data_IF_553498131481
#
_entry.id   IF_553498131481
#
_cell.length_a   1.000
_cell.length_b   1.000
_cell.length_c   1.000
_cell.angle_alpha   90.00
_cell.angle_beta   90.00
_cell.angle_gamma   90.00
#
_symmetry.space_group_name_H-M   'P 1'
#
loop_
_entity.id
_entity.type
_entity.pdbx_description
1 polymer ?
#
# COMPACT_ATOMS: atom_id res chain seq x y z
N UNK A 1 -6.40 5.66 -2.41
CA UNK A 1 -4.77 6.40 -2.64
C UNK A 1 -4.31 6.61 -4.13
N UNK A 2 -3.55 7.41 -4.67
CA UNK A 2 -3.75 7.33 -5.84
C UNK A 2 -2.15 6.69 -6.63
N UNK A 3 -2.09 6.01 -7.84
CA UNK A 3 -0.95 5.39 -8.08
C UNK A 3 0.37 5.91 -8.01
N UNK A 4 -0.05 6.86 -8.75
CA UNK A 4 1.57 8.14 -8.25
C UNK A 4 2.37 8.03 -7.11
N UNK A 5 1.05 8.28 -6.01
CA UNK A 5 2.28 8.54 -4.45
C UNK A 5 2.25 7.17 -3.98
N UNK A 6 1.92 6.21 -4.82
CA UNK A 6 2.16 4.90 -4.15
C UNK A 6 3.91 4.27 -4.75
N UNK A 7 3.82 5.06 -5.55
CA UNK A 7 5.16 4.85 -6.43
C UNK A 7 6.05 5.42 -5.60
N UNK A 8 5.45 7.18 -5.31
CA UNK A 8 6.34 7.61 -4.19
C UNK A 8 6.31 7.00 -2.78
N UNK A 9 5.67 6.21 -2.05
CA UNK A 9 5.51 5.43 -0.96
C UNK A 9 6.82 4.83 -1.54
N UNK A 10 6.33 3.61 -1.72
CA UNK A 10 7.49 2.82 -2.51
C UNK A 10 9.09 3.54 -2.77
N UNK A 11 9.16 4.36 -3.06
CA UNK A 11 10.87 5.23 -3.89
C UNK A 11 11.02 5.71 -2.48
N UNK A 12 10.19 6.14 -1.30
CA UNK A 12 10.40 7.15 -0.04
C UNK A 12 11.38 6.15 0.49
N UNK A 13 12.28 7.19 1.24
CA UNK A 13 13.56 5.97 2.09
C UNK A 13 12.46 5.91 3.73
N UNK A 14 11.18 6.72 3.62
CA UNK A 14 10.23 6.57 4.89
C UNK A 14 9.60 5.25 4.58
N UNK A 15 9.35 3.98 5.41
CA UNK A 15 8.31 2.61 5.49
C UNK A 15 7.21 4.01 6.04
N UNK A 16 6.49 4.02 4.90
CA UNK A 16 4.64 4.66 4.93
C UNK A 16 3.93 3.26 5.36
N UNK A 17 3.22 3.32 6.61
CA UNK A 17 2.25 2.85 6.32
C UNK A 17 0.98 2.55 5.76
N UNK A 18 0.79 1.76 4.92
CA UNK A 18 -0.90 1.24 4.76
C UNK A 18 -1.73 0.64 4.91
N UNK A 19 -2.65 1.27 5.20
CA UNK A 19 -3.92 0.27 5.61
C UNK A 19 -4.89 -0.09 4.15
N UNK A 20 -5.47 -1.45 4.18
CA UNK A 20 -6.21 -1.75 3.36
C UNK A 20 -7.83 -2.24 3.91
N UNK A 21 -8.55 -1.97 3.91
CA UNK A 21 -9.90 -2.67 4.52
C UNK A 21 -9.88 -2.67 6.35
N UNK A 22 -9.33 -1.64 6.95
CA UNK A 22 -8.38 -2.00 7.92
C UNK A 22 -8.23 -2.43 8.82
N UNK A 23 -7.43 -3.46 7.90
CA UNK A 23 -6.15 -4.31 7.89
C UNK A 23 -5.13 -3.18 7.53
N UNK A 24 -4.12 -3.42 8.24
CA UNK A 24 -2.18 -3.15 8.25
C UNK A 24 -1.59 -4.08 7.26
N UNK A 25 -1.27 -3.14 6.02
CA UNK A 25 -0.74 -4.00 4.71
C UNK A 25 0.69 -3.04 4.39
N UNK A 26 1.49 -4.25 3.91
CA UNK A 26 2.84 -3.92 3.08
C UNK A 26 2.33 -3.73 1.91
N UNK A 27 2.86 -2.83 0.95
CA UNK A 27 2.72 -2.61 -0.40
C UNK A 27 4.23 -3.21 -0.67
N UNK A 28 4.59 -4.33 -1.58
CA UNK A 28 5.52 -5.26 -2.37
C UNK A 28 6.06 -4.46 -3.35
N UNK A 29 4.74 -4.68 -4.08
CA UNK A 29 4.70 -3.96 -5.90
C UNK A 29 3.78 -3.15 -6.90
N UNK A 30 4.00 -1.91 -7.41
CA UNK A 30 3.02 -1.49 -8.07
C UNK A 30 2.78 -2.00 -9.34
N UNK A 31 1.87 -2.88 -9.91
CA UNK A 31 1.40 -3.06 -11.47
C UNK A 31 1.01 -2.25 -12.12
N UNK A 32 1.89 -2.14 -13.60
CA UNK A 32 1.44 -1.22 -14.42
C UNK A 32 -0.13 -0.59 -14.57
N UNK A 33 -0.79 -1.94 -14.15
CA UNK A 33 -2.18 -1.86 -14.41
C UNK A 33 -3.12 -0.81 -13.14
N UNK A 34 -2.59 -0.41 -12.59
CA UNK A 34 -3.29 0.28 -11.69
C UNK A 34 -3.56 -0.87 -9.99
N UNK A 35 -3.15 -1.86 -9.94
CA UNK A 35 -3.11 -2.41 -9.16
C UNK A 35 -1.93 -2.88 -8.48
N UNK A 36 -1.84 -2.91 -7.28
CA UNK A 36 -0.34 -3.00 -5.87
C UNK A 36 -0.32 -4.45 -5.61
N UNK A 37 0.47 -5.18 -5.32
CA UNK A 37 0.65 -6.25 -4.33
C UNK A 37 0.97 -5.62 -3.36
N UNK A 38 -0.28 -5.94 -2.14
CA UNK A 38 -0.28 -6.02 -0.86
C UNK A 38 0.34 -7.54 0.00
N UNK A 39 0.83 -7.07 0.96
CA UNK A 39 0.79 -8.53 2.12
C UNK A 39 0.70 -7.44 3.39
N UNK A 40 -0.67 -8.55 3.78
CA UNK A 40 -1.14 -8.28 4.77
C UNK A 40 0.14 -8.27 6.57
N UNK A 41 -0.15 -7.70 7.07
CA UNK A 41 1.02 -7.57 8.44
C UNK A 41 -0.44 -8.56 9.25
N UNK A 42 0.68 -9.34 9.75
CA UNK A 42 0.14 -10.69 11.07
C UNK A 42 0.10 -11.58 10.09
N UNK A 43 -0.79 -11.37 9.18
CA UNK A 43 -1.09 -12.93 8.07
C UNK A 43 -0.66 -12.73 6.56
N UNK A 44 0.48 -13.91 6.66
CA UNK A 44 1.12 -14.31 5.64
C UNK A 44 0.23 -14.18 4.09
N UNK A 45 -0.80 -13.62 3.73
CA UNK A 45 -1.50 -13.46 2.71
C UNK A 45 -1.31 -11.98 1.90
N UNK A 46 -0.64 -12.29 0.64
CA UNK A 46 -0.78 -12.07 -0.38
C UNK A 46 -1.62 -11.59 -0.79
N UNK A 47 -2.23 -10.17 -1.50
CA UNK A 47 -3.23 -10.01 -2.39
C UNK A 47 -2.95 -8.81 -3.27
N UNK A 48 -3.57 -9.16 -4.22
CA UNK A 48 -3.41 -8.12 -5.31
C UNK A 48 -4.53 -7.20 -5.42
N UNK A 49 -4.45 -5.81 -5.20
CA UNK A 49 -5.44 -4.80 -4.91
C UNK A 49 -5.59 -3.49 -5.58
N UNK A 50 -6.50 -2.77 -5.98
CA UNK A 50 -6.59 -1.69 -6.85
C UNK A 50 -5.73 -0.46 -5.59
N UNK A 51 -4.98 -0.10 -6.42
CA UNK A 51 -4.50 1.45 -5.13
C UNK A 51 -5.14 2.52 -4.92
N UNK A 52 -6.40 2.44 -5.78
CA UNK A 52 -7.53 3.36 -5.24
C UNK A 52 -8.08 2.79 -4.00
N UNK A 53 -7.95 1.32 -3.62
CA UNK A 53 -8.69 1.39 -2.41
C UNK A 53 -7.68 1.40 -1.17
N UNK A 54 -6.55 1.23 -1.13
CA UNK A 54 -5.26 1.46 -0.26
C UNK A 54 -5.80 3.21 0.11
N UNK A 55 -5.42 2.74 1.63
CA UNK A 55 -5.22 4.72 2.84
C UNK A 55 -4.24 4.26 3.24
N UNK A 56 -3.75 5.38 2.77
CA UNK A 56 -1.77 5.61 3.83
C UNK A 56 -2.44 5.96 5.30
N UNK A 57 -2.36 5.64 6.28
CA UNK A 57 -2.09 6.01 7.50
C UNK A 57 -1.04 7.10 7.76
N UNK A 58 -1.34 8.15 7.12
CA UNK A 58 -0.22 9.51 7.15
C UNK A 58 -0.36 9.91 8.93
N UNK A 59 0.97 9.35 9.14
CA UNK A 59 1.84 10.58 10.17
C UNK A 59 0.81 11.37 10.39
N UNK A 60 -0.02 11.82 11.38
CA UNK A 60 -0.29 13.22 12.05
C UNK A 60 0.52 13.08 12.70
N UNK A 61 0.97 14.44 12.75
CA UNK A 61 2.01 15.42 13.29
C UNK A 61 1.54 16.92 12.29
#
# INVERSE_FOLDING_TARGET
>A
MQIKRAQEIMAAPEKIEVVYREEPVWLEDIMNNGNAYITVVGSCRTMEVPVAELVETGKME
#
